data_IF_082664768062
#
_entry.id   IF_082664768062
#
_cell.length_a   1.000
_cell.length_b   1.000
_cell.length_c   1.000
_cell.angle_alpha   90.00
_cell.angle_beta   90.00
_cell.angle_gamma   90.00
#
_symmetry.space_group_name_H-M   'P 1'
#
loop_
_entity.id
_entity.type
_entity.pdbx_description
1 polymer ?
#
# COMPACT_ATOMS: atom_id res chain seq x y z
N UNK A 1 8.51 -12.20 -4.19
CA UNK A 1 8.20 -13.37 -3.50
C UNK A 1 8.47 -13.15 -2.03
N UNK A 2 9.87 -13.13 -1.81
CA UNK A 2 11.06 -13.12 -0.97
C UNK A 2 11.00 -12.09 0.27
N UNK A 3 10.46 -11.01 -0.57
CA UNK A 3 10.54 -9.31 0.37
C UNK A 3 9.51 -9.38 1.37
N UNK A 4 8.41 -9.75 0.56
CA UNK A 4 7.07 -9.94 1.17
C UNK A 4 7.07 -11.44 2.31
N UNK A 5 7.77 -12.15 2.36
CA UNK A 5 7.94 -13.27 3.11
C UNK A 5 8.72 -12.70 4.33
N UNK A 6 10.02 -12.33 3.94
CA UNK A 6 11.28 -11.53 4.95
C UNK A 6 10.19 -10.56 5.95
N UNK A 7 8.96 -9.86 5.40
CA UNK A 7 8.48 -8.70 5.92
C UNK A 7 7.71 -9.27 6.55
N UNK A 8 7.16 -10.46 6.18
CA UNK A 8 5.87 -10.94 7.31
C UNK A 8 6.46 -11.39 8.81
N UNK A 9 7.59 -12.29 8.67
CA UNK A 9 8.72 -13.00 9.88
C UNK A 9 9.10 -11.46 10.72
N UNK A 10 9.45 -10.67 9.96
CA UNK A 10 10.37 -9.58 10.65
C UNK A 10 8.99 -8.66 11.79
N UNK A 11 7.86 -8.54 11.13
CA UNK A 11 6.51 -8.44 11.73
C UNK A 11 6.43 -9.20 12.84
N UNK A 12 6.37 -10.25 12.72
CA UNK A 12 6.08 -11.66 13.67
C UNK A 12 6.56 -11.37 14.81
N UNK A 13 8.05 -10.88 14.54
CA UNK A 13 9.09 -10.57 15.53
C UNK A 13 8.87 -9.50 16.50
N UNK A 14 8.69 -8.93 15.28
CA UNK A 14 8.37 -7.03 15.91
C UNK A 14 7.35 -6.89 17.08
N UNK A 15 5.73 -7.98 16.34
CA UNK A 15 4.88 -7.74 17.63
C UNK A 15 5.29 -8.84 19.15
N UNK A 16 6.15 -9.88 18.96
CA UNK A 16 6.58 -10.58 19.99
C UNK A 16 7.41 -10.09 21.19
N UNK A 17 8.19 -9.30 20.37
CA UNK A 17 8.92 -7.96 20.93
C UNK A 17 8.04 -6.97 21.80
N UNK A 18 7.05 -6.47 21.37
CA UNK A 18 6.27 -4.92 21.35
C UNK A 18 5.51 -5.55 22.68
N UNK A 19 5.03 -6.58 22.83
CA UNK A 19 3.79 -7.02 23.31
C UNK A 19 4.52 -7.23 25.12
N UNK A 20 6.69 -7.12 25.48
CA UNK A 20 6.79 -7.08 26.43
C UNK A 20 6.72 -5.78 26.84
N UNK A 21 6.58 -4.75 25.89
CA UNK A 21 6.87 -2.83 26.24
C UNK A 21 5.70 -2.37 26.90
N UNK A 22 6.42 -1.64 27.86
CA UNK A 22 5.15 -0.09 27.75
C UNK A 22 4.66 0.52 26.72
N UNK A 23 3.50 0.70 26.38
CA UNK A 23 2.99 1.28 25.19
C UNK A 23 3.39 0.42 23.73
N UNK A 24 3.53 -0.76 23.89
CA UNK A 24 3.65 -1.57 22.86
C UNK A 24 2.70 -1.47 21.65
N UNK A 25 1.65 -1.30 21.84
CA UNK A 25 0.78 -1.26 21.15
C UNK A 25 0.93 -0.28 20.04
N UNK A 26 1.62 1.09 20.12
CA UNK A 26 1.61 2.08 19.79
C UNK A 26 2.98 2.11 18.37
N UNK A 27 4.23 1.10 19.31
CA UNK A 27 5.48 0.96 19.05
C UNK A 27 4.83 -0.06 17.81
N UNK A 28 4.47 -1.29 17.97
CA UNK A 28 3.83 -1.82 17.18
C UNK A 28 2.99 -1.71 15.48
N UNK A 29 2.46 -0.96 16.12
CA UNK A 29 1.29 -0.30 14.89
C UNK A 29 2.67 0.61 14.01
N UNK A 30 3.08 1.81 14.42
CA UNK A 30 3.75 2.40 14.29
C UNK A 30 5.20 1.42 12.99
N UNK A 31 5.73 0.41 13.78
CA UNK A 31 6.90 0.01 13.18
C UNK A 31 6.62 -1.16 11.85
N UNK A 32 5.22 -1.89 12.60
CA UNK A 32 4.81 -3.00 10.87
C UNK A 32 4.23 -1.98 9.73
N UNK A 33 3.47 -0.80 10.57
CA UNK A 33 2.94 -0.33 9.49
C UNK A 33 3.96 0.46 8.32
N UNK A 34 5.49 0.89 8.95
CA UNK A 34 6.52 1.66 8.54
C UNK A 34 7.14 0.72 7.14
N UNK A 35 7.27 -0.78 8.07
CA UNK A 35 7.34 -1.64 7.40
C UNK A 35 6.59 -1.98 5.86
N UNK A 36 5.39 -2.00 6.22
CA UNK A 36 4.44 -2.67 5.46
C UNK A 36 4.31 -1.17 4.10
N UNK A 37 4.54 -0.05 4.73
CA UNK A 37 4.61 1.03 3.44
C UNK A 37 5.87 0.63 2.68
N UNK A 38 6.98 0.83 3.38
CA UNK A 38 8.23 0.67 2.53
C UNK A 38 8.09 -0.89 1.60
N UNK A 39 7.65 -1.72 1.86
CA UNK A 39 7.77 -2.91 0.88
C UNK A 39 6.61 -2.58 -0.01
N UNK A 40 5.58 -1.48 -0.02
CA UNK A 40 4.61 -1.43 -0.62
C UNK A 40 4.75 -0.27 -1.81
N UNK A 41 5.34 1.06 -1.10
CA UNK A 41 5.88 1.79 -2.15
C UNK A 41 7.00 1.69 -2.75
N UNK A 42 7.98 0.42 -2.90
CA UNK A 42 9.15 0.56 -3.36
C UNK A 42 9.02 -0.73 -4.16
N UNK A 43 7.83 -1.32 -4.39
CA UNK A 43 7.54 -2.39 -5.24
C UNK A 43 7.61 -2.04 -6.54
N UNK A 44 8.35 -3.25 -7.09
CA UNK A 44 8.31 -2.83 -9.04
C UNK A 44 7.01 -3.23 -9.46
N UNK A 45 6.61 -2.16 -10.51
CA UNK A 45 5.37 -2.69 -11.31
C UNK A 45 5.53 -4.07 -11.75
N UNK A 46 5.75 -4.92 -11.24
CA UNK A 46 6.30 -6.25 -12.23
C UNK A 46 5.48 -7.31 -11.06
N UNK A 47 5.20 -6.39 -9.89
CA UNK A 47 4.50 -7.57 -8.65
C UNK A 47 3.59 -6.86 -8.55
N UNK A 48 2.63 -7.47 -8.65
CA UNK A 48 0.99 -7.67 -8.44
C UNK A 48 0.42 -7.51 -9.77
N UNK A 49 -0.65 -8.35 -10.45
CA UNK A 49 -1.49 -8.38 -11.63
C UNK A 49 -1.85 -7.27 -11.92
N UNK A 50 -2.07 -6.33 -11.31
CA UNK A 50 -2.73 -5.08 -11.51
C UNK A 50 -1.72 -3.64 -11.82
N UNK A 51 -0.67 -4.36 -11.21
CA UNK A 51 0.59 -2.94 -10.91
C UNK A 51 0.67 -2.78 -12.38
N UNK A 52 0.91 -3.45 -13.35
CA UNK A 52 1.26 -3.09 -14.75
C UNK A 52 0.43 -2.37 -15.63
N UNK A 53 -0.51 -2.72 -15.31
CA UNK A 53 -1.74 -1.73 -15.73
C UNK A 53 -2.03 -0.33 -15.43
N UNK A 54 -2.01 -0.06 -14.25
CA UNK A 54 -1.85 1.06 -13.22
C UNK A 54 -0.51 2.31 -14.41
N UNK A 55 0.29 1.57 -13.92
CA UNK A 55 1.60 1.96 -14.24
C UNK A 55 0.94 2.69 -16.10
N UNK A 56 0.80 1.89 -17.26
CA UNK A 56 -0.13 2.02 -18.38
C UNK A 56 -0.61 3.04 -18.13
N UNK A 57 -1.42 2.87 -17.27
CA UNK A 57 -2.92 4.14 -17.20
C UNK A 57 -1.73 5.47 -16.78
N UNK A 58 -0.92 5.26 -16.02
CA UNK A 58 -0.30 6.90 -15.31
C UNK A 58 0.79 7.36 -16.85
N UNK A 59 0.93 6.85 -17.29
CA UNK A 59 1.99 6.72 -18.61
C UNK A 59 1.05 7.21 -19.82
N UNK A 60 0.22 7.20 -19.60
CA UNK A 60 -1.24 7.44 -20.70
C UNK A 60 -1.81 8.48 -20.56
N UNK A 61 -1.96 8.97 -19.16
CA UNK A 61 -2.71 9.94 -18.77
C UNK A 61 -1.90 11.02 -18.08
N UNK A 62 -0.43 11.09 -17.69
CA UNK A 62 0.19 11.83 -17.08
C UNK A 62 -0.09 13.30 -17.54
N UNK A 63 -0.02 13.84 -19.10
CA UNK A 63 -0.04 14.61 -20.35
C UNK A 63 -1.05 15.18 -20.82
N UNK A 64 -1.98 14.13 -20.45
CA UNK A 64 -3.73 14.56 -20.93
C UNK A 64 -4.41 15.55 -19.94
N UNK A 65 -5.25 16.24 -20.25
CA UNK A 65 -6.06 17.28 -19.58
C UNK A 65 -6.64 16.48 -18.71
N UNK A 66 -7.14 17.45 -17.53
CA UNK A 66 -8.29 16.52 -16.59
C UNK A 66 -9.51 16.17 -16.78
N UNK A 67 -9.81 16.94 -18.27
CA UNK A 67 -11.38 16.69 -18.78
C UNK A 67 -11.38 15.22 -19.65
N UNK A 68 -10.24 14.89 -20.42
CA UNK A 68 -10.05 13.74 -21.07
C UNK A 68 -9.93 12.57 -19.60
N UNK A 69 -9.06 13.14 -18.86
CA UNK A 69 -9.23 11.78 -18.03
C UNK A 69 -10.17 11.31 -17.33
N UNK A 70 -10.87 12.52 -17.07
CA UNK A 70 -12.34 12.34 -16.51
C UNK A 70 -13.33 11.51 -16.86
N UNK A 71 -12.98 11.85 -18.13
CA UNK A 71 -13.78 11.12 -19.22
C UNK A 71 -13.65 9.63 -19.83
N UNK A 72 -12.20 9.15 -19.65
CA UNK A 72 -11.54 8.27 -20.31
C UNK A 72 -11.84 6.69 -20.06
N UNK A 73 -12.76 6.66 -18.90
CA UNK A 73 -12.99 5.66 -18.42
C UNK A 73 -14.58 5.96 -17.27
N UNK A 74 -15.44 5.28 -17.33
CA UNK A 74 -16.66 5.16 -16.79
C UNK A 74 -16.39 4.51 -15.46
N UNK A 75 -15.38 3.72 -15.00
CA UNK A 75 -15.46 3.02 -13.85
C UNK A 75 -14.52 3.76 -12.69
N UNK A 76 -13.16 4.57 -12.86
CA UNK A 76 -12.78 4.79 -12.02
C UNK A 76 -12.33 6.49 -12.08
N UNK A 77 -13.31 7.38 -12.76
CA UNK A 77 -12.82 8.78 -12.69
C UNK A 77 -11.97 9.40 -12.09
N UNK A 78 -12.49 9.15 -10.68
CA UNK A 78 -11.37 10.43 -10.04
C UNK A 78 -10.24 9.58 -9.53
N UNK A 79 -9.66 8.38 -10.28
CA UNK A 79 -8.47 7.81 -10.23
C UNK A 79 -7.61 8.02 -11.66
N UNK A 80 -8.57 7.86 -12.70
CA UNK A 80 -8.09 8.84 -13.89
C UNK A 80 -7.08 10.66 -13.68
N UNK A 81 -8.72 11.54 -12.85
CA UNK A 81 -8.33 12.04 -12.68
C UNK A 81 -6.69 12.99 -11.67
N UNK A 82 -6.88 11.63 -10.82
CA UNK A 82 -5.58 11.38 -10.03
C UNK A 82 -4.34 11.16 -10.86
N UNK A 83 -4.20 10.75 -11.18
CA UNK A 83 -3.36 10.11 -12.18
C UNK A 83 -2.60 11.60 -13.18
N UNK A 84 -3.76 11.88 -14.24
CA UNK A 84 -3.55 13.25 -14.94
C UNK A 84 -2.46 13.81 -13.68
N UNK A 85 -3.20 14.65 -12.35
CA UNK A 85 -2.57 15.70 -11.72
C UNK A 85 -1.66 15.22 -11.47
N UNK A 86 -1.14 13.64 -10.75
CA UNK A 86 0.35 13.50 -10.50
C UNK A 86 1.16 13.91 -11.73
N UNK A 87 0.99 13.18 -12.84
CA UNK A 87 1.50 13.55 -14.20
C UNK A 87 2.15 14.83 -14.37
N UNK A 88 1.70 15.92 -13.82
CA UNK A 88 2.40 16.90 -14.19
C UNK A 88 2.75 17.73 -13.24
N UNK A 89 3.12 16.73 -11.52
CA UNK A 89 4.02 16.66 -10.81
C UNK A 89 5.36 16.10 -10.96
N UNK A 90 5.44 15.19 -11.45
CA UNK A 90 6.58 14.17 -11.86
C UNK A 90 5.89 12.71 -12.72
N UNK A 91 7.01 12.64 -13.95
CA UNK A 91 6.89 11.45 -14.66
C UNK A 91 7.38 9.98 -13.85
N UNK A 92 7.76 9.86 -12.58
CA UNK A 92 7.96 8.98 -11.78
C UNK A 92 6.99 8.17 -11.77
N UNK A 93 6.17 6.85 -12.38
CA UNK A 93 5.11 6.11 -12.04
C UNK A 93 5.21 5.27 -10.20
N UNK A 94 6.10 5.08 -9.89
CA UNK A 94 6.56 4.97 -8.11
C UNK A 94 6.12 5.91 -7.32
N UNK A 95 5.98 7.52 -7.54
CA UNK A 95 5.03 8.23 -6.68
C UNK A 95 4.21 8.14 -6.65
N UNK A 96 3.30 7.57 -7.71
CA UNK A 96 2.20 7.01 -7.36
C UNK A 96 1.51 5.80 -6.73
N UNK A 97 2.63 4.59 -6.47
CA UNK A 97 2.59 3.64 -5.69
C UNK A 97 2.76 4.33 -3.67
N UNK A 98 3.52 4.62 -4.44
CA UNK A 98 3.91 5.39 -2.61
C UNK A 98 2.58 6.06 -2.33
N UNK A 99 2.54 6.52 -3.06
CA UNK A 99 0.92 7.83 -2.33
C UNK A 99 -0.43 6.67 -2.04
N UNK A 100 -0.96 5.92 -2.93
CA UNK A 100 -1.74 5.18 -2.41
C UNK A 100 -1.33 4.09 -1.16
N UNK A 101 0.34 3.43 -1.15
CA UNK A 101 0.66 3.17 -0.05
C UNK A 101 0.63 3.47 1.25
N UNK A 102 0.92 4.99 1.23
CA UNK A 102 0.83 5.67 2.46
C UNK A 102 -0.32 5.63 2.95
N UNK A 103 -1.86 6.08 1.79
CA UNK A 103 -3.21 6.39 2.28
C UNK A 103 -4.35 5.09 3.30
N UNK A 104 -3.45 4.25 2.36
CA UNK A 104 -3.93 3.21 2.76
C UNK A 104 -3.23 2.37 3.94
N UNK A 105 -1.82 2.75 4.09
CA UNK A 105 -1.47 2.62 5.15
C UNK A 105 -1.69 2.73 6.56
N UNK A 106 -1.69 4.07 6.36
CA UNK A 106 -2.50 5.35 7.45
C UNK A 106 -3.84 4.79 7.73
N UNK A 107 -4.42 4.67 6.86
CA UNK A 107 -6.16 4.31 7.25
C UNK A 107 -5.76 2.85 8.38
N UNK A 108 -5.64 1.70 7.58
CA UNK A 108 -5.70 0.33 7.80
C UNK A 108 -5.16 0.66 9.16
N UNK A 109 -3.89 1.18 9.78
CA UNK A 109 -2.85 1.40 11.04
C UNK A 109 -3.43 2.11 12.00
N UNK A 110 -4.44 2.78 11.45
CA UNK A 110 -5.19 3.94 12.37
C UNK A 110 -6.42 3.13 12.54
N UNK A 111 -6.84 2.20 12.19
CA UNK A 111 -7.79 1.79 11.99
C UNK A 111 -7.50 0.74 13.17
N UNK A 112 -6.56 -0.13 12.84
CA UNK A 112 -6.10 -1.29 14.05
C UNK A 112 -5.63 -0.96 15.08
N UNK A 113 -5.13 0.51 14.92
CA UNK A 113 -4.36 0.95 16.29
C UNK A 113 -5.83 1.65 17.27
N UNK A 114 -7.05 2.07 16.63
CA UNK A 114 -8.23 2.24 17.72
C UNK A 114 -9.29 1.42 17.96
N UNK A 115 -9.64 0.74 16.70
CA UNK A 115 -10.75 -0.65 17.22
C UNK A 115 -9.98 -1.98 17.34
N UNK A 116 -8.66 -2.23 17.56
CA UNK A 116 -8.37 -3.21 17.62
C UNK A 116 -7.70 -4.06 19.37
N UNK A 117 -7.95 -4.88 19.76
CA UNK A 117 -8.15 -5.33 20.83
C UNK A 117 -6.73 -6.27 20.95
N UNK A 118 -6.55 -6.88 19.91
CA UNK A 118 -4.61 -7.75 19.54
C UNK A 118 -4.29 -6.87 18.32
N UNK A 119 -3.89 -5.69 18.02
CA UNK A 119 -3.46 -5.03 16.58
C UNK A 119 -2.70 -6.16 16.36
N UNK A 120 -1.77 -7.03 16.86
CA UNK A 120 -0.54 -8.15 16.38
C UNK A 120 -1.58 -8.92 15.31
N UNK A 121 -2.76 -9.57 16.19
CA UNK A 121 -3.12 -10.39 15.26
C UNK A 121 -4.10 -10.01 13.81
N UNK A 122 -4.18 -8.97 14.50
CA UNK A 122 -5.08 -8.11 13.07
C UNK A 122 -4.40 -8.02 11.82
N UNK A 123 -2.65 -7.80 12.04
CA UNK A 123 -1.81 -7.41 11.70
C UNK A 123 -1.20 -8.34 10.75
N UNK A 124 -1.38 -9.49 11.36
CA UNK A 124 -1.37 -11.21 10.56
C UNK A 124 -1.85 -11.21 9.83
N UNK A 125 -3.49 -11.45 10.15
CA UNK A 125 -4.29 -11.87 9.01
C UNK A 125 -4.30 -10.70 8.12
N UNK A 126 -4.51 -9.39 7.85
CA UNK A 126 -4.17 -8.61 7.05
C UNK A 126 -3.04 -9.06 5.78
N UNK A 127 -2.08 -9.50 6.76
CA UNK A 127 -0.45 -10.28 6.17
C UNK A 127 -1.18 -11.23 5.23
N UNK A 128 -1.82 -12.13 5.88
CA UNK A 128 -2.07 -13.61 4.93
C UNK A 128 -3.17 -13.47 4.33
N UNK A 129 -4.05 -12.43 4.12
CA UNK A 129 -5.05 -11.87 3.38
C UNK A 129 -4.08 -11.57 2.02
N UNK A 130 -3.16 -10.80 2.23
CA UNK A 130 -2.61 -9.93 1.03
C UNK A 130 -1.47 -11.28 0.44
N UNK A 131 -0.63 -11.97 0.93
CA UNK A 131 0.06 -12.69 0.41
C UNK A 131 -0.77 -14.33 -0.34
N UNK A 132 -2.26 -14.35 0.33
CA UNK A 132 -2.77 -15.64 -0.61
C UNK A 132 -2.94 -14.54 -2.15
N UNK A 133 -3.44 -13.64 -2.05
CA UNK A 133 -3.73 -12.68 -2.92
C UNK A 133 -2.50 -12.27 -4.12
N UNK A 134 -1.49 -12.78 -3.35
CA UNK A 134 -0.45 -12.27 -4.35
C UNK A 134 0.74 -13.50 -4.81
N UNK A 135 -0.18 -14.93 -4.05
CA UNK A 135 -0.12 -16.38 -4.75
C UNK A 135 -0.91 -16.96 -5.66
N UNK A 136 -1.98 -16.58 -5.73
CA UNK A 136 -2.96 -16.56 -7.22
C UNK A 136 -3.22 -15.94 -8.38
N UNK A 137 -1.78 -14.64 -8.29
CA UNK A 137 -1.49 -14.30 -9.54
C UNK A 137 -0.29 -14.18 -9.96
#
# INVERSE_FOLDING_TARGET
MNIFIGSFFVILILGAICKKICNGKKMFCIGSGTIYFLVAALRSSYVGGDSFNYRRMFELLADKHIKFAFAYSEKDPIFNVLLSLLGKVTDNYSVLFAIVAVLFTITVWVYIYKYSDDPVLSVIVLLAFNLYQFSLT
#
